data_IF_865541023910
#
_entry.id   IF_865541023910
#
_cell.length_a   1.000
_cell.length_b   1.000
_cell.length_c   1.000
_cell.angle_alpha   90.00
_cell.angle_beta   90.00
_cell.angle_gamma   90.00
#
_symmetry.space_group_name_H-M   'P 1'
#
loop_
_entity.id
_entity.type
_entity.pdbx_description
1 polymer ?
#
# COMPACT_ATOMS: atom_id res chain seq x y z
N UNK A 1 -18.60 -27.99 -17.46
CA UNK A 1 -18.35 -27.72 -17.92
C UNK A 1 -18.30 -27.00 -17.58
N UNK A 2 -18.01 -27.06 -17.86
CA UNK A 2 -17.47 -26.77 -17.83
C UNK A 2 -17.83 -26.02 -17.33
N UNK A 3 -17.53 -26.10 -17.18
CA UNK A 3 -16.95 -25.42 -17.46
C UNK A 3 -17.07 -25.04 -17.58
N UNK A 4 -17.45 -24.84 -17.44
CA UNK A 4 -17.24 -24.20 -17.59
C UNK A 4 -16.54 -23.35 -17.65
N UNK A 5 -16.50 -23.73 -17.37
CA UNK A 5 -16.50 -22.87 -17.34
C UNK A 5 -15.73 -22.54 -17.75
N UNK A 6 -15.64 -22.80 -17.76
CA UNK A 6 -15.38 -22.67 -18.47
C UNK A 6 -15.00 -22.11 -18.87
N UNK A 7 -14.85 -22.65 -18.60
CA UNK A 7 -14.08 -22.73 -19.71
C UNK A 7 -14.79 -22.22 -20.87
N UNK A 8 -15.65 -21.12 -20.18
CA UNK A 8 -15.99 -20.46 -21.58
C UNK A 8 -15.54 -19.33 -21.20
N UNK A 9 -14.39 -18.88 -20.88
CA UNK A 9 -13.58 -17.59 -21.20
C UNK A 9 -13.76 -16.38 -22.28
N UNK A 10 -14.28 -15.46 -22.47
CA UNK A 10 -14.51 -14.51 -23.26
C UNK A 10 -13.13 -14.27 -23.77
N UNK A 11 -13.02 -13.96 -25.34
CA UNK A 11 -11.94 -13.34 -25.79
C UNK A 11 -11.82 -11.86 -24.63
N UNK A 12 -11.19 -11.72 -24.41
CA UNK A 12 -10.62 -10.30 -24.30
C UNK A 12 -10.23 -10.54 -22.69
N UNK A 13 -9.57 -9.11 -22.71
CA UNK A 13 -8.70 -9.09 -21.13
C UNK A 13 -9.07 -8.57 -19.99
N UNK A 14 -8.76 -8.95 -18.85
CA UNK A 14 -9.39 -7.95 -17.45
C UNK A 14 -8.31 -6.42 -17.56
N UNK A 15 -9.67 -5.55 -17.57
CA UNK A 15 -8.67 -4.35 -17.52
C UNK A 15 -9.32 -3.67 -16.47
N UNK A 16 -8.46 -2.65 -15.13
CA UNK A 16 -8.95 -2.86 -14.40
C UNK A 16 -8.08 -0.80 -14.07
N UNK A 17 -8.08 0.14 -13.92
CA UNK A 17 -7.89 0.92 -13.80
C UNK A 17 -6.60 0.96 -12.40
N UNK A 18 -5.47 1.90 -12.77
CA UNK A 18 -4.38 1.47 -12.37
C UNK A 18 -5.03 2.94 -10.31
N UNK A 19 -5.67 3.46 -10.18
CA UNK A 19 -5.94 3.68 -9.26
C UNK A 19 -6.42 2.45 -7.86
N UNK A 20 -6.57 1.30 -8.17
CA UNK A 20 -7.14 -0.35 -7.57
C UNK A 20 -5.49 -0.24 -7.07
N UNK A 21 -4.48 -0.19 -7.68
CA UNK A 21 -2.79 -0.40 -6.81
C UNK A 21 -3.49 0.60 -5.44
N UNK A 22 -3.32 2.32 -5.78
CA UNK A 22 -3.46 2.96 -5.06
C UNK A 22 -4.40 2.74 -4.12
N UNK A 23 -5.41 2.22 -4.06
CA UNK A 23 -6.72 1.45 -2.66
C UNK A 23 -6.05 0.75 -2.15
N UNK A 24 -4.83 -0.51 -2.75
CA UNK A 24 -4.47 -1.44 -2.03
C UNK A 24 -3.57 -1.10 -0.95
N UNK A 25 -2.93 0.20 -1.48
CA UNK A 25 -1.74 0.33 -0.55
C UNK A 25 -2.34 1.06 0.58
N UNK A 26 -3.29 1.92 0.50
CA UNK A 26 -4.11 2.78 1.21
C UNK A 26 -4.88 1.56 2.74
N UNK A 27 -5.51 0.57 1.94
CA UNK A 27 -5.85 -0.08 2.68
C UNK A 27 -5.06 -1.26 3.32
N UNK A 28 -3.50 -1.40 3.44
CA UNK A 28 -2.59 -1.62 3.87
C UNK A 28 -2.18 -1.27 4.82
N UNK A 29 -1.48 -0.23 4.61
CA UNK A 29 -0.45 0.74 4.93
C UNK A 29 -0.90 1.14 6.50
N UNK A 30 -2.11 1.23 7.20
CA UNK A 30 -3.24 1.40 8.35
C UNK A 30 -3.09 0.00 9.10
N UNK A 31 -2.63 -0.95 8.51
CA UNK A 31 -2.87 -1.91 9.06
C UNK A 31 -1.67 -2.69 9.70
N UNK A 32 -0.23 -1.79 9.47
CA UNK A 32 1.20 -2.00 9.59
C UNK A 32 1.05 -1.35 11.39
N UNK A 33 1.10 -2.49 12.50
CA UNK A 33 1.22 -2.06 13.93
C UNK A 33 2.39 -0.81 13.61
N UNK A 34 1.98 0.50 14.56
CA UNK A 34 2.72 1.40 14.23
C UNK A 34 2.58 2.97 13.54
N UNK A 35 1.55 2.59 12.80
CA UNK A 35 1.41 3.51 11.46
C UNK A 35 0.31 4.26 11.88
N UNK A 36 0.16 5.88 12.00
CA UNK A 36 -1.26 6.06 11.54
C UNK A 36 -1.60 6.27 10.44
N UNK A 37 -3.13 5.83 10.61
CA UNK A 37 -4.13 5.80 9.88
C UNK A 37 -4.40 7.70 9.33
N UNK A 38 -3.83 7.94 8.49
CA UNK A 38 -3.87 9.26 8.44
C UNK A 38 -3.89 10.08 6.40
N UNK A 39 -4.69 8.96 5.75
CA UNK A 39 -4.00 9.08 4.09
C UNK A 39 -6.05 9.26 3.99
N UNK A 40 -6.50 10.17 4.52
CA UNK A 40 -8.03 10.29 3.82
C UNK A 40 -7.79 11.76 3.17
N UNK A 41 -8.81 11.44 2.59
CA UNK A 41 -8.57 13.05 1.21
C UNK A 41 -8.55 14.20 2.36
N UNK A 42 -8.23 15.36 1.76
CA UNK A 42 -8.30 16.84 2.44
C UNK A 42 -7.87 16.97 3.70
N UNK A 43 -7.43 15.72 4.02
CA UNK A 43 -5.99 15.53 5.46
C UNK A 43 -5.13 16.43 5.03
N UNK A 44 -4.90 17.41 6.26
CA UNK A 44 -3.70 17.63 5.86
C UNK A 44 -2.66 17.34 6.43
N UNK A 45 -2.53 16.37 6.51
CA UNK A 45 -1.16 15.33 6.60
C UNK A 45 0.26 15.88 5.37
N UNK A 46 1.24 15.30 6.17
CA UNK A 46 2.30 15.17 5.14
C UNK A 46 2.57 13.77 4.36
N UNK A 47 1.44 13.03 4.80
CA UNK A 47 1.61 11.24 4.09
C UNK A 47 1.04 11.76 2.88
N UNK A 48 1.54 10.94 1.71
CA UNK A 48 1.34 10.71 0.91
C UNK A 48 1.75 9.35 0.14
N UNK A 49 1.06 8.67 -0.89
CA UNK A 49 1.43 7.86 -1.71
C UNK A 49 1.35 8.25 -2.97
N UNK A 50 2.93 7.70 -3.51
CA UNK A 50 2.96 7.89 -5.07
C UNK A 50 3.32 6.98 -5.70
N UNK A 51 2.63 6.57 -6.70
CA UNK A 51 3.24 5.69 -7.64
C UNK A 51 3.76 5.69 -8.86
N UNK A 52 4.62 5.42 -9.77
CA UNK A 52 5.15 5.03 -10.98
C UNK A 52 5.34 4.16 -11.46
N UNK A 53 4.54 3.65 -12.24
CA UNK A 53 3.93 2.48 -13.35
C UNK A 53 4.70 2.28 -14.15
N UNK A 54 6.01 1.42 -14.52
CA UNK A 54 6.75 0.99 -15.46
C UNK A 54 6.47 0.07 -16.38
N UNK A 55 7.10 -0.37 -17.04
CA UNK A 55 6.77 -1.35 -18.15
C UNK A 55 6.65 -3.12 -17.17
N UNK A 56 6.28 -3.54 -18.00
CA UNK A 56 6.11 -4.61 -17.72
C UNK A 56 5.25 -5.25 -16.52
N UNK A 57 4.14 -4.31 -15.95
CA UNK A 57 3.36 -4.48 -14.90
C UNK A 57 4.09 -4.39 -13.79
N UNK A 58 5.22 -3.43 -13.78
CA UNK A 58 6.00 -2.83 -12.57
C UNK A 58 5.54 -1.68 -12.08
N UNK A 59 5.34 -1.41 -10.57
CA UNK A 59 5.28 -0.29 -10.53
C UNK A 59 6.33 0.41 -9.27
N UNK A 60 6.83 1.42 -9.21
CA UNK A 60 7.53 2.31 -7.89
C UNK A 60 6.68 3.18 -6.80
N UNK A 61 7.25 2.74 -5.50
CA UNK A 61 6.15 3.07 -4.85
C UNK A 61 6.98 3.69 -3.72
N UNK A 62 6.20 5.45 -3.42
CA UNK A 62 6.81 6.13 -2.61
C UNK A 62 5.78 6.81 -1.63
N UNK A 63 5.95 5.87 -0.18
CA UNK A 63 5.02 6.09 0.70
C UNK A 63 5.68 7.63 1.81
N UNK A 64 4.83 8.54 2.08
CA UNK A 64 5.29 8.89 3.47
C UNK A 64 4.23 8.71 4.39
N UNK A 65 4.82 7.87 5.79
CA UNK A 65 4.07 7.93 6.64
C UNK A 65 4.56 8.63 8.34
N UNK A 66 3.50 9.18 8.79
CA UNK A 66 3.66 9.10 10.43
C UNK A 66 3.45 7.90 11.66
N UNK A 67 4.41 8.08 12.10
CA UNK A 67 4.36 6.59 13.16
C UNK A 67 4.13 6.81 14.49
N UNK A 68 3.56 5.80 15.15
CA UNK A 68 3.54 6.30 16.87
C UNK A 68 4.98 6.34 17.31
N UNK A 69 4.95 7.14 18.30
CA UNK A 69 6.37 6.99 19.34
C UNK A 69 6.55 5.91 20.02
N UNK A 70 7.63 5.21 20.38
CA UNK A 70 7.76 3.67 20.56
C UNK A 70 7.99 2.97 20.05
N UNK A 71 7.37 2.66 18.54
CA UNK A 71 8.01 1.66 17.49
C UNK A 71 9.12 2.08 17.27
N UNK A 72 9.76 0.87 16.75
CA UNK A 72 11.27 1.06 15.84
C UNK A 72 10.48 1.52 14.67
N UNK A 73 11.40 2.54 14.40
CA UNK A 73 11.45 2.94 13.17
C UNK A 73 11.74 2.09 12.30
N UNK A 74 12.74 1.96 11.59
CA UNK A 74 13.42 0.83 10.77
C UNK A 74 12.27 -0.79 10.86
N UNK A 75 11.99 -1.21 11.90
CA UNK A 75 10.95 -2.30 11.74
C UNK A 75 9.55 -2.07 11.42
N UNK A 76 9.08 -0.38 11.45
CA UNK A 76 7.77 -0.64 11.03
C UNK A 76 7.72 -0.42 9.52
N UNK A 77 9.18 0.45 9.01
CA UNK A 77 9.42 0.82 7.57
C UNK A 77 9.94 -0.33 6.88
N UNK A 78 10.03 -1.27 7.22
CA UNK A 78 9.92 -3.02 6.99
C UNK A 78 9.03 -3.31 6.71
N UNK A 79 7.72 -3.11 7.70
CA UNK A 79 6.92 -3.94 7.77
C UNK A 79 5.85 -3.12 6.60
N UNK A 80 6.02 -2.12 6.55
CA UNK A 80 5.12 -1.15 5.40
C UNK A 80 6.00 -1.97 4.65
N UNK A 81 6.94 -2.07 3.84
CA UNK A 81 7.51 -2.32 3.02
C UNK A 81 6.51 -3.97 2.01
N UNK A 82 6.78 -5.00 3.06
CA UNK A 82 6.28 -5.93 3.37
C UNK A 82 4.78 -6.23 2.70
N UNK A 83 4.43 -5.37 3.67
CA UNK A 83 2.76 -5.14 3.48
C UNK A 83 2.79 -5.13 2.24
N UNK A 84 2.93 -3.76 1.31
CA UNK A 84 2.69 -3.47 0.40
C UNK A 84 3.02 -4.20 -0.52
N UNK A 85 3.95 -4.85 -1.00
CA UNK A 85 4.56 -5.77 -1.57
C UNK A 85 3.58 -6.77 -1.79
N UNK A 86 3.45 -7.34 -0.70
CA UNK A 86 2.51 -8.90 -0.36
C UNK A 86 1.29 -8.42 -1.21
N UNK A 87 0.50 -7.69 -0.68
CA UNK A 87 -0.72 -7.02 -0.77
C UNK A 87 -0.91 -6.49 -2.51
N UNK A 88 -0.23 -5.78 -2.97
CA UNK A 88 -0.49 -5.66 -4.71
C UNK A 88 -0.11 -6.39 -5.35
N UNK A 89 1.20 -7.68 -4.76
CA UNK A 89 1.62 -8.54 -6.19
C UNK A 89 0.41 -10.04 -5.95
N UNK A 90 -0.61 -10.12 -5.11
CA UNK A 90 -1.18 -11.15 -4.63
C UNK A 90 -2.67 -10.44 -4.84
N UNK A 91 -3.07 -9.13 -5.03
CA UNK A 91 -4.38 -8.30 -5.23
C UNK A 91 -4.49 -8.21 -6.92
N UNK A 92 -3.15 -7.94 -8.09
CA UNK A 92 -3.44 -7.17 -8.89
C UNK A 92 -1.85 -7.99 -9.59
N UNK A 93 -2.19 -7.79 -10.87
CA UNK A 93 -1.06 -8.02 -11.62
C UNK A 93 0.48 -7.81 -11.75
N UNK A 94 0.61 -6.16 -10.54
CA UNK A 94 1.20 -5.41 -10.78
C UNK A 94 2.62 -6.12 -10.01
N UNK A 95 3.54 -5.99 -9.81
CA UNK A 95 4.89 -6.17 -8.75
C UNK A 95 5.06 -5.14 -8.59
N UNK A 96 5.91 -4.83 -7.70
CA UNK A 96 6.45 -4.11 -7.34
C UNK A 96 8.23 -3.86 -7.04
N UNK A 97 8.57 -3.14 -8.08
CA UNK A 97 9.98 -3.03 -7.83
C UNK A 97 10.80 -2.55 -6.67
N UNK A 98 10.56 -1.21 -6.64
CA UNK A 98 10.90 -0.77 -5.40
C UNK A 98 9.72 0.23 -4.74
N UNK A 99 10.23 0.29 -3.01
CA UNK A 99 9.21 0.72 -2.16
C UNK A 99 10.60 1.81 -1.14
N UNK A 100 9.96 3.03 -1.25
CA UNK A 100 10.50 4.16 -0.43
C UNK A 100 9.86 3.98 0.65
N UNK A 101 10.07 4.25 1.85
CA UNK A 101 9.49 4.94 3.08
C UNK A 101 9.76 5.49 3.50
N UNK A 102 9.17 7.30 3.95
CA UNK A 102 9.18 8.76 4.48
C UNK A 102 8.43 8.10 5.84
N UNK A 103 9.60 8.50 6.66
CA UNK A 103 8.80 8.47 7.48
C UNK A 103 8.75 10.14 8.06
N UNK A 104 7.74 10.96 8.04
CA UNK A 104 7.63 12.28 8.05
C UNK A 104 7.41 12.74 9.53
N UNK A 105 7.02 12.15 10.33
CA UNK A 105 6.60 12.49 11.43
C UNK A 105 6.72 11.29 12.26
N UNK A 106 7.00 11.93 14.08
CA UNK A 106 6.24 10.80 14.98
C UNK A 106 5.54 11.41 15.97
N UNK A 107 4.38 11.14 16.21
CA UNK A 107 3.19 11.57 16.90
C UNK A 107 3.04 10.62 18.38
N UNK A 108 2.55 10.67 19.53
CA UNK A 108 2.25 9.92 20.56
C UNK A 108 1.06 9.98 20.15
N UNK A 109 0.75 8.44 21.30
CA UNK A 109 -0.81 8.00 20.67
C UNK A 109 -0.89 8.45 22.36
N UNK A 110 -2.18 9.25 22.09
CA UNK A 110 -3.12 9.75 23.37
C UNK A 110 -2.85 8.81 24.37
N UNK A 111 -3.30 7.32 23.90
CA UNK A 111 -3.44 6.38 24.80
C UNK A 111 -2.43 5.89 26.05
N UNK A 112 -1.70 6.28 25.36
CA UNK A 112 0.11 6.17 26.58
C UNK A 112 -0.14 7.23 27.60
N UNK A 113 -0.46 7.78 27.72
CA UNK A 113 -0.80 8.79 28.51
C UNK A 113 -1.37 8.43 29.71
N UNK A 114 -1.27 7.27 30.36
CA UNK A 114 -1.47 7.03 31.28
C UNK A 114 -0.75 7.42 33.07
#
# INVERSE_FOLDING_TARGET
MAEKNNSVIPSGKVVYNSSIVRSIIELAIPKVEGVVNNFQPGNSSKNYIKLEFLENFNVAVDVAVTIYYGYNITDVAYNIQQSIKNNVEAMSEYKVGTIDVHVVDVIFDGSEHE
#
